data_IF_189532608464
#
_entry.id   IF_189532608464
#
_cell.length_a   1.000
_cell.length_b   1.000
_cell.length_c   1.000
_cell.angle_alpha   90.00
_cell.angle_beta   90.00
_cell.angle_gamma   90.00
#
_symmetry.space_group_name_H-M   'P 1'
#
loop_
_entity.id
_entity.type
_entity.pdbx_description
1 polymer ?
#
# COMPACT_ATOMS: atom_id res chain seq x y z
N UNK A 1 72.47 -18.16 -26.13
CA UNK A 1 71.97 -17.23 -25.33
C UNK A 1 70.59 -17.08 -25.08
N UNK A 2 69.96 -16.30 -26.51
CA UNK A 2 68.47 -16.00 -26.65
C UNK A 2 67.35 -17.17 -26.55
N UNK A 3 67.72 -18.17 -26.42
CA UNK A 3 67.04 -19.37 -25.97
C UNK A 3 66.81 -19.58 -24.65
N UNK A 4 67.97 -19.58 -23.49
CA UNK A 4 67.91 -19.39 -22.62
C UNK A 4 67.31 -18.58 -21.69
N UNK A 5 67.63 -17.25 -22.03
CA UNK A 5 66.98 -15.59 -21.88
C UNK A 5 64.95 -16.30 -22.04
N UNK A 6 64.64 -16.79 -23.02
CA UNK A 6 63.43 -16.76 -23.10
C UNK A 6 62.83 -18.42 -22.31
N UNK A 7 63.25 -19.03 -22.10
CA UNK A 7 63.17 -19.98 -21.07
C UNK A 7 63.14 -19.90 -20.16
N UNK A 8 64.11 -18.71 -19.07
CA UNK A 8 63.60 -18.18 -18.02
C UNK A 8 62.65 -17.64 -17.78
N UNK A 9 62.60 -16.17 -18.99
CA UNK A 9 61.22 -15.50 -18.99
C UNK A 9 59.84 -16.01 -18.70
N UNK A 10 59.38 -17.21 -19.70
CA UNK A 10 58.62 -17.76 -19.36
C UNK A 10 58.81 -18.69 -18.08
N UNK A 11 59.50 -19.20 -17.68
CA UNK A 11 59.49 -20.44 -15.93
C UNK A 11 58.76 -18.99 -15.06
N UNK A 12 59.34 -17.69 -14.98
CA UNK A 12 59.31 -16.77 -14.68
C UNK A 12 57.78 -16.05 -14.87
N UNK A 13 57.33 -15.74 -16.14
CA UNK A 13 55.78 -15.69 -15.94
C UNK A 13 54.55 -17.40 -15.52
N UNK A 14 55.55 -18.00 -15.65
CA UNK A 14 54.48 -19.04 -15.19
C UNK A 14 54.54 -19.72 -13.92
N UNK A 15 55.55 -18.91 -13.34
CA UNK A 15 55.47 -18.75 -11.77
C UNK A 15 54.44 -17.48 -11.34
N UNK A 16 54.43 -16.36 -11.38
CA UNK A 16 53.69 -15.51 -11.74
C UNK A 16 52.54 -16.23 -11.86
N UNK A 17 52.32 -16.30 -13.07
CA UNK A 17 50.38 -16.72 -13.04
C UNK A 17 50.13 -17.85 -12.00
N UNK A 18 51.01 -18.96 -11.88
CA UNK A 18 50.10 -19.74 -10.36
C UNK A 18 49.97 -19.15 -9.45
N UNK A 19 51.00 -18.24 -8.75
CA UNK A 19 50.89 -17.69 -7.52
C UNK A 19 49.36 -16.49 -7.65
N UNK A 20 49.55 -16.31 -8.57
CA UNK A 20 47.97 -15.41 -9.00
C UNK A 20 46.64 -16.81 -8.89
N UNK A 21 46.93 -17.46 -9.52
CA UNK A 21 45.58 -17.99 -9.63
C UNK A 21 45.52 -19.16 -8.27
N UNK A 22 46.66 -19.26 -7.33
CA UNK A 22 46.48 -19.10 -5.80
C UNK A 22 46.08 -18.68 -5.02
N UNK A 23 46.27 -17.60 -5.49
CA UNK A 23 45.08 -16.06 -4.75
C UNK A 23 44.36 -15.88 -4.85
N UNK A 24 43.59 -16.09 -5.81
CA UNK A 24 42.30 -15.80 -7.09
C UNK A 24 41.48 -17.14 -6.31
N UNK A 25 41.99 -18.51 -5.82
CA UNK A 25 41.36 -19.25 -5.73
C UNK A 25 40.22 -19.38 -4.90
N UNK A 26 38.98 -19.16 -5.33
CA UNK A 26 37.81 -18.99 -4.74
C UNK A 26 37.63 -20.91 -4.42
N UNK A 27 37.00 -20.72 -2.87
CA UNK A 27 36.39 -21.88 -2.94
C UNK A 27 34.79 -22.14 -2.87
N UNK A 28 34.60 -23.49 -4.08
CA UNK A 28 33.77 -23.56 -4.49
C UNK A 28 32.66 -24.62 -3.72
N UNK A 29 33.50 -24.74 -2.41
CA UNK A 29 32.14 -25.75 -1.54
C UNK A 29 31.53 -25.25 -0.61
N UNK A 30 31.54 -24.39 -0.51
CA UNK A 30 30.60 -22.95 0.16
C UNK A 30 29.76 -22.87 -0.31
N UNK A 31 28.37 -23.34 0.04
CA UNK A 31 27.09 -23.29 0.25
C UNK A 31 26.67 -21.72 -1.02
N UNK A 32 25.94 -21.91 -1.78
CA UNK A 32 25.88 -20.63 -2.33
C UNK A 32 25.08 -19.41 -1.27
N UNK A 33 24.97 -18.27 -0.94
CA UNK A 33 24.66 -17.61 0.02
C UNK A 33 22.89 -17.71 -0.54
N UNK A 34 22.04 -17.89 0.89
CA UNK A 34 20.87 -17.93 0.37
C UNK A 34 20.22 -16.79 -0.13
N UNK A 35 20.01 -17.24 -1.06
CA UNK A 35 18.65 -15.98 -1.98
C UNK A 35 17.73 -15.80 -1.14
N UNK A 36 17.31 -14.71 -0.31
CA UNK A 36 16.15 -14.58 0.23
C UNK A 36 15.47 -13.81 -0.41
N UNK A 37 14.27 -14.69 -1.38
CA UNK A 37 13.04 -13.89 -1.56
C UNK A 37 12.42 -12.78 -1.05
N UNK A 38 12.66 -11.90 -0.93
CA UNK A 38 11.60 -10.78 -0.23
C UNK A 38 10.12 -11.80 -0.77
N UNK A 39 9.06 -10.95 0.25
CA UNK A 39 7.36 -11.33 0.14
C UNK A 39 7.22 -9.96 0.33
N UNK A 40 5.60 -10.16 -0.35
CA UNK A 40 4.82 -8.51 -0.27
C UNK A 40 4.02 -9.34 0.78
N UNK A 41 3.74 -8.01 1.67
CA UNK A 41 2.74 -7.94 3.14
C UNK A 41 1.93 -8.57 2.43
N UNK A 42 0.89 -9.43 3.10
CA UNK A 42 -0.27 -9.76 3.40
C UNK A 42 -1.39 -8.45 2.64
N UNK A 43 -1.24 -7.70 3.80
CA UNK A 43 -1.90 -6.15 3.89
C UNK A 43 -2.00 -5.72 2.08
N UNK A 44 -0.52 -5.59 1.51
CA UNK A 44 -0.45 -4.89 0.17
C UNK A 44 -0.86 -5.74 -0.66
N UNK A 45 -0.82 -6.91 -0.49
CA UNK A 45 -1.65 -8.11 -1.75
C UNK A 45 -2.84 -7.77 -1.80
N UNK A 46 -3.71 -7.93 -0.14
CA UNK A 46 -5.20 -7.56 -0.58
C UNK A 46 -5.48 -6.37 -0.93
N UNK A 47 -5.04 -5.30 -0.83
CA UNK A 47 -4.87 -4.10 -1.32
C UNK A 47 -5.10 -4.02 -2.57
N UNK A 48 -4.04 -4.73 -3.08
CA UNK A 48 -3.53 -4.93 -4.64
C UNK A 48 -4.74 -5.70 -5.37
N UNK A 49 -5.21 -6.73 -4.66
CA UNK A 49 -5.92 -7.81 -4.82
C UNK A 49 -7.89 -6.80 -5.11
N UNK A 50 -7.82 -6.22 -4.09
CA UNK A 50 -8.88 -5.18 -3.70
C UNK A 50 -9.07 -4.07 -5.26
N UNK A 51 -7.96 -3.53 -5.28
CA UNK A 51 -7.63 -2.48 -6.57
C UNK A 51 -8.19 -2.76 -7.43
N UNK A 52 -7.43 -4.72 -8.02
CA UNK A 52 -7.86 -5.10 -9.19
C UNK A 52 -9.36 -5.56 -9.55
N UNK A 53 -9.87 -5.90 -8.73
CA UNK A 53 -11.27 -6.10 -8.46
C UNK A 53 -11.99 -5.25 -8.82
N UNK A 54 -12.05 -4.03 -8.32
CA UNK A 54 -12.69 -2.36 -8.61
C UNK A 54 -12.32 -1.76 -9.75
N UNK A 55 -11.29 -2.16 -10.08
CA UNK A 55 -10.81 -1.37 -11.65
C UNK A 55 -11.54 -2.15 -13.03
N UNK A 56 -11.45 -3.50 -12.40
CA UNK A 56 -12.51 -4.39 -13.64
C UNK A 56 -13.75 -3.96 -13.66
N UNK A 57 -14.51 -3.02 -13.11
CA UNK A 57 -15.85 -2.15 -12.93
C UNK A 57 -15.20 -1.38 -12.82
N UNK A 58 -14.57 -0.40 -13.24
CA UNK A 58 -13.94 1.19 -13.65
C UNK A 58 -13.87 2.18 -12.67
N UNK A 59 -13.53 1.30 -11.69
CA UNK A 59 -13.07 2.20 -10.63
C UNK A 59 -11.43 3.06 -10.86
N UNK A 60 -11.50 3.68 -10.58
CA UNK A 60 -10.00 4.33 -10.12
C UNK A 60 -9.06 4.31 -8.98
N UNK A 61 -8.12 4.74 -8.54
CA UNK A 61 -7.58 4.22 -7.44
C UNK A 61 -7.10 5.59 -7.14
N UNK A 62 -7.59 6.27 -6.01
CA UNK A 62 -7.00 7.57 -5.59
C UNK A 62 -5.99 7.25 -4.07
N UNK A 63 -5.42 8.12 -3.95
CA UNK A 63 -4.45 8.12 -2.69
C UNK A 63 -4.10 9.85 -1.87
N UNK A 64 -4.22 9.46 -0.72
CA UNK A 64 -4.28 10.84 -0.08
C UNK A 64 -3.35 10.77 1.55
N UNK A 65 -2.26 11.70 1.61
CA UNK A 65 -2.01 11.13 3.08
C UNK A 65 -2.07 11.41 4.07
N UNK A 66 -1.45 10.60 5.06
CA UNK A 66 -1.87 10.20 6.59
C UNK A 66 -2.25 11.35 7.46
N UNK A 67 -1.47 12.57 7.01
CA UNK A 67 -1.50 13.69 7.76
C UNK A 67 -2.53 13.98 7.20
N UNK A 68 -3.53 14.66 7.96
CA UNK A 68 -4.83 15.63 7.13
C UNK A 68 -5.25 16.49 7.87
N UNK A 69 -5.87 17.54 7.80
CA UNK A 69 -6.67 18.76 7.70
C UNK A 69 -8.02 18.30 8.49
N UNK A 70 -8.84 19.40 9.59
CA UNK A 70 -9.78 19.44 10.18
C UNK A 70 -11.07 19.58 9.19
N UNK A 71 -10.57 20.34 7.66
CA UNK A 71 -11.69 20.42 7.18
C UNK A 71 -11.92 19.38 6.64
N UNK A 72 -10.96 18.48 5.65
CA UNK A 72 -11.11 17.55 4.69
C UNK A 72 -11.76 15.98 5.94
N UNK A 73 -11.14 16.19 6.80
CA UNK A 73 -11.43 14.80 7.40
C UNK A 73 -12.22 14.81 8.46
N UNK A 74 -13.56 16.26 8.76
CA UNK A 74 -14.73 16.39 9.27
C UNK A 74 -15.52 17.54 8.10
N UNK A 75 -15.02 18.66 8.68
CA UNK A 75 -15.88 19.42 7.98
C UNK A 75 -16.99 19.36 6.81
N UNK A 76 -15.93 19.53 5.59
CA UNK A 76 -16.41 18.89 4.39
C UNK A 76 -17.29 17.32 3.70
N UNK A 77 -17.21 16.72 5.20
CA UNK A 77 -17.89 15.38 4.87
C UNK A 77 -19.37 15.69 6.20
N UNK A 78 -19.61 16.99 6.36
CA UNK A 78 -20.37 17.29 7.35
C UNK A 78 -20.93 16.61 8.46
N UNK A 79 -19.44 16.87 9.66
CA UNK A 79 -19.48 16.41 10.45
C UNK A 79 -19.45 17.82 11.36
N UNK A 80 -20.30 17.71 12.45
CA UNK A 80 -20.27 18.95 13.39
C UNK A 80 -19.70 19.18 14.19
N UNK A 81 -19.31 20.28 14.68
CA UNK A 81 -18.38 20.53 15.91
C UNK A 81 -18.47 19.51 17.05
N UNK A 82 -19.60 19.62 17.28
CA UNK A 82 -20.25 18.97 18.39
C UNK A 82 -20.34 17.09 18.39
N UNK A 83 -19.83 16.84 16.90
CA UNK A 83 -20.01 15.50 16.62
C UNK A 83 -19.10 14.62 17.57
N UNK A 84 -19.38 13.30 18.50
CA UNK A 84 -18.09 12.99 19.30
C UNK A 84 -16.87 12.22 18.47
N UNK A 85 -17.32 11.54 17.25
CA UNK A 85 -15.96 11.34 16.16
C UNK A 85 -14.53 12.19 16.32
N UNK A 86 -15.17 13.62 16.72
CA UNK A 86 -14.38 14.91 16.82
C UNK A 86 -13.44 14.74 18.46
N UNK A 87 -13.99 14.26 19.57
CA UNK A 87 -13.39 14.10 20.44
C UNK A 87 -12.23 13.41 20.53
N UNK A 88 -11.20 14.03 21.19
CA UNK A 88 -9.56 13.89 21.49
C UNK A 88 -9.41 12.18 21.90
N UNK A 89 -10.78 11.72 22.37
CA UNK A 89 -10.71 9.90 23.07
C UNK A 89 -10.48 9.38 21.38
N UNK A 90 -11.23 9.86 20.18
CA UNK A 90 -10.99 8.92 19.33
C UNK A 90 -10.14 9.59 17.94
N UNK A 91 -9.56 10.78 17.72
CA UNK A 91 -9.19 11.00 17.02
C UNK A 91 -7.46 11.57 17.52
N UNK A 92 -6.60 11.28 16.89
CA UNK A 92 -4.70 11.82 17.14
C UNK A 92 -4.59 13.46 16.49
N UNK A 93 -4.94 14.58 17.10
CA UNK A 93 -4.34 15.50 16.50
C UNK A 93 -3.10 15.59 17.06
N UNK A 94 -2.00 16.56 16.24
CA UNK A 94 -0.90 16.97 16.15
C UNK A 94 -0.26 18.28 16.40
N UNK A 95 -1.89 19.25 16.52
CA UNK A 95 -1.46 20.34 17.33
C UNK A 95 -2.57 21.09 17.99
N UNK A 96 -2.20 21.77 19.11
CA UNK A 96 -3.03 22.32 20.11
C UNK A 96 -4.33 22.65 19.78
N UNK A 97 -4.64 23.69 18.29
CA UNK A 97 -5.45 24.02 17.65
C UNK A 97 -6.45 22.87 17.06
N UNK A 98 -6.24 21.82 16.98
CA UNK A 98 -6.90 20.88 16.32
C UNK A 98 -7.23 20.72 14.47
N UNK A 99 -6.19 21.87 14.32
CA UNK A 99 -6.57 22.19 12.40
C UNK A 99 -5.65 20.72 12.02
N UNK A 100 -4.64 20.08 12.87
CA UNK A 100 -4.07 19.06 11.92
C UNK A 100 -4.03 17.39 12.31
N UNK A 101 -4.85 16.92 12.05
CA UNK A 101 -4.75 15.05 12.71
C UNK A 101 -4.18 14.24 11.85
N UNK A 102 -4.22 12.90 12.18
CA UNK A 102 -4.01 11.94 11.77
C UNK A 102 -5.33 10.86 11.19
N UNK A 103 -5.46 11.21 9.54
CA UNK A 103 -6.78 10.67 9.27
C UNK A 103 -7.63 9.63 10.12
N UNK A 104 -8.94 10.23 10.57
CA UNK A 104 -9.95 8.94 11.67
C UNK A 104 -10.33 7.68 10.06
N UNK A 105 -10.45 8.10 8.65
CA UNK A 105 -10.88 7.31 7.76
C UNK A 105 -10.70 7.52 6.22
N UNK A 106 -11.02 7.17 5.27
CA UNK A 106 -10.04 7.30 3.92
C UNK A 106 -10.79 8.45 3.40
N UNK A 107 -12.04 8.77 3.69
CA UNK A 107 -13.23 9.68 3.18
C UNK A 107 -12.47 11.55 2.60
N UNK A 108 -11.16 11.73 3.34
CA UNK A 108 -10.44 12.76 2.99
C UNK A 108 -9.76 13.06 1.73
N UNK A 109 -10.06 11.60 1.25
CA UNK A 109 -9.40 11.61 -0.58
C UNK A 109 -10.48 11.45 -1.15
N UNK A 110 -11.84 11.38 -0.70
CA UNK A 110 -12.97 11.38 -1.39
C UNK A 110 -13.36 13.00 -1.72
N UNK A 111 -12.75 14.29 -0.78
CA UNK A 111 -13.41 15.80 -0.72
C UNK A 111 -11.86 16.01 -1.55
N UNK A 112 -10.56 15.32 -1.22
CA UNK A 112 -9.35 15.75 -2.24
C UNK A 112 -9.95 16.07 -3.26
N UNK A 113 -10.58 14.33 -4.22
CA UNK A 113 -10.55 14.60 -5.73
C UNK A 113 -12.04 15.54 -6.45
N UNK A 114 -12.79 15.53 -5.15
CA UNK A 114 -14.07 16.41 -5.70
C UNK A 114 -13.93 18.15 -5.20
N UNK A 115 -12.25 18.25 -4.88
CA UNK A 115 -12.10 19.53 -5.00
C UNK A 115 -11.51 19.85 -5.78
N UNK A 116 -10.36 18.81 -6.91
CA UNK A 116 -9.78 18.86 -7.99
C UNK A 116 -10.41 18.74 -9.03
N UNK A 117 -11.63 17.62 -9.13
CA UNK A 117 -11.94 17.53 -10.35
C UNK A 117 -13.74 17.34 -10.63
N UNK A 118 -14.47 17.62 -11.22
CA UNK A 118 -15.67 17.30 -11.27
C UNK A 118 -16.05 16.20 -11.78
N UNK A 119 -18.10 16.01 -11.29
CA UNK A 119 -18.24 14.35 -11.67
C UNK A 119 -18.19 14.17 -13.33
N UNK A 120 -17.95 13.06 -13.65
CA UNK A 120 -18.59 11.82 -12.93
C UNK A 120 -17.54 11.67 -11.84
N UNK A 121 -17.46 10.77 -11.01
CA UNK A 121 -16.58 10.01 -9.86
C UNK A 121 -16.73 8.37 -10.21
N UNK A 122 -15.89 8.00 -10.06
CA UNK A 122 -15.66 6.48 -9.78
C UNK A 122 -14.58 5.92 -8.99
N UNK A 123 -13.78 6.28 -7.98
CA UNK A 123 -13.38 5.96 -7.14
C UNK A 123 -13.25 4.55 -6.12
N UNK A 124 -11.93 4.51 -5.73
CA UNK A 124 -11.84 3.67 -4.49
C UNK A 124 -10.73 4.83 -4.20
N UNK A 125 -10.63 4.58 -2.62
CA UNK A 125 -9.59 5.65 -1.73
C UNK A 125 -8.77 4.57 -0.48
N UNK A 126 -7.97 3.44 -1.12
CA UNK A 126 -7.07 2.57 -0.03
C UNK A 126 -6.65 3.14 1.03
N UNK A 127 -5.90 2.77 2.42
CA UNK A 127 -5.42 3.66 2.99
C UNK A 127 -5.40 3.49 4.24
N UNK A 128 -4.07 3.87 5.24
CA UNK A 128 -4.39 3.71 6.68
C UNK A 128 -5.10 4.63 7.05
N UNK A 129 -5.86 4.27 8.04
CA UNK A 129 -6.38 5.37 9.43
C UNK A 129 -6.09 4.96 10.79
N UNK A 130 -6.28 6.15 11.32
CA UNK A 130 -5.53 6.53 12.97
C UNK A 130 -7.07 6.35 13.87
N UNK A 131 -7.10 5.90 14.69
CA UNK A 131 -7.92 6.37 15.98
C UNK A 131 -7.72 5.99 16.89
N UNK A 132 -7.38 6.36 18.40
CA UNK A 132 -6.21 6.59 19.46
C UNK A 132 -7.57 5.92 20.37
N UNK A 133 -8.40 4.92 19.94
CA UNK A 133 -8.73 3.85 20.77
C UNK A 133 -7.79 2.66 21.46
N UNK A 134 -7.64 2.46 22.67
CA UNK A 134 -6.80 2.13 23.67
C UNK A 134 -7.53 1.20 24.33
N UNK A 135 -7.62 -0.09 23.74
CA UNK A 135 -8.33 -1.78 24.45
C UNK A 135 -7.62 -2.56 23.56
N UNK A 136 -7.79 -3.84 24.19
CA UNK A 136 -8.17 -5.20 24.25
C UNK A 136 -7.97 -5.39 22.34
N UNK A 137 -8.98 -4.85 21.92
CA UNK A 137 -9.68 -5.59 21.00
C UNK A 137 -9.65 -4.43 19.58
N UNK A 138 -9.30 -2.97 19.99
CA UNK A 138 -8.81 -1.89 18.54
C UNK A 138 -7.45 -1.70 18.52
N UNK A 139 -6.57 -1.71 17.13
CA UNK A 139 -5.71 -1.30 16.97
C UNK A 139 -5.76 0.40 16.69
N UNK A 140 -4.52 0.43 17.01
CA UNK A 140 -4.51 2.19 16.44
C UNK A 140 -4.37 2.70 15.55
N UNK A 141 -3.96 1.75 14.80
CA UNK A 141 -3.75 2.38 12.88
C UNK A 141 -4.51 0.74 12.18
N UNK A 142 -5.27 0.83 11.35
CA UNK A 142 -5.90 -0.17 10.45
C UNK A 142 -5.84 0.56 9.21
N UNK A 143 -5.86 -0.49 8.28
CA UNK A 143 -5.78 -0.08 7.17
C UNK A 143 -7.99 0.27 6.60
N UNK A 144 -8.12 0.73 5.36
CA UNK A 144 -9.42 1.26 5.52
C UNK A 144 -9.08 1.07 3.68
N UNK A 145 -10.73 0.61 2.82
CA UNK A 145 -10.96 0.75 1.55
C UNK A 145 -12.10 1.76 1.13
N UNK A 146 -12.30 2.47 0.69
CA UNK A 146 -13.51 3.13 0.68
C UNK A 146 -13.87 3.14 -0.93
N UNK A 147 -15.06 3.26 -0.91
CA UNK A 147 -15.42 3.67 -2.62
C UNK A 147 -16.49 4.72 -2.49
N UNK A 148 -16.46 5.98 -3.75
CA UNK A 148 -17.33 6.46 -4.35
C UNK A 148 -17.75 6.67 -5.99
N UNK A 149 -19.03 6.64 -5.84
CA UNK A 149 -19.45 6.40 -7.26
C UNK A 149 -21.08 8.07 -7.13
N UNK A 150 -20.34 8.85 -8.05
CA UNK A 150 -21.42 9.93 -7.87
C UNK A 150 -21.46 9.84 -9.98
N UNK A 151 -22.67 10.25 -10.32
CA UNK A 151 -23.14 9.95 -11.50
C UNK A 151 -24.29 10.26 -11.67
N UNK A 152 -24.79 10.48 -13.09
CA UNK A 152 -26.75 10.27 -13.44
C UNK A 152 -26.74 9.41 -13.12
N UNK A 153 -28.25 8.96 -12.15
CA UNK A 153 -29.22 7.53 -12.66
C UNK A 153 -28.24 6.91 -11.46
N UNK A 154 -27.04 7.05 -10.58
CA UNK A 154 -26.56 6.10 -9.50
C UNK A 154 -28.20 6.01 -8.62
N UNK A 155 -28.52 4.66 -8.54
CA UNK A 155 -29.05 4.65 -7.06
C UNK A 155 -28.42 2.85 -6.06
N UNK A 156 -29.35 2.95 -5.51
CA UNK A 156 -28.94 1.32 -3.83
C UNK A 156 -28.49 0.41 -4.68
N UNK A 157 -29.33 -0.30 -5.92
CA UNK A 157 -29.29 -1.35 -6.84
C UNK A 157 -27.68 -1.00 -7.10
N UNK A 158 -27.17 0.02 -7.79
CA UNK A 158 -25.64 -0.22 -8.46
C UNK A 158 -24.77 -0.65 -6.89
N UNK A 159 -24.99 0.09 -5.46
CA UNK A 159 -24.46 -0.18 -4.67
C UNK A 159 -24.33 -1.58 -4.27
N UNK A 160 -25.57 -2.32 -4.20
CA UNK A 160 -25.82 -3.70 -4.06
C UNK A 160 -25.24 -4.47 -4.84
N UNK A 161 -25.15 -4.11 -6.23
CA UNK A 161 -24.96 -4.74 -7.50
C UNK A 161 -23.12 -4.66 -7.34
N UNK A 162 -22.67 -3.75 -7.06
CA UNK A 162 -20.97 -3.38 -6.88
C UNK A 162 -20.44 -4.16 -5.26
N UNK A 163 -21.23 -3.78 -4.65
CA UNK A 163 -20.96 -5.09 -3.38
C UNK A 163 -20.85 -6.70 -3.62
N UNK A 164 -22.42 -7.00 -4.06
CA UNK A 164 -22.24 -8.25 -4.30
C UNK A 164 -21.15 -8.91 -5.34
N UNK A 165 -20.62 -8.19 -6.51
CA UNK A 165 -19.46 -8.51 -7.53
C UNK A 165 -18.34 -8.43 -6.71
N UNK A 166 -17.69 -7.34 -6.08
CA UNK A 166 -16.61 -7.63 -4.96
C UNK A 166 -16.97 -8.73 -4.18
N UNK A 167 -17.62 -9.03 -3.20
CA UNK A 167 -17.24 -10.03 -2.57
C UNK A 167 -17.20 -11.24 -3.52
N UNK A 168 -18.26 -11.56 -3.89
CA UNK A 168 -18.31 -13.32 -4.83
C UNK A 168 -16.35 -13.33 -5.64
N UNK A 169 -15.77 -11.92 -6.25
CA UNK A 169 -14.52 -11.96 -6.80
C UNK A 169 -13.67 -12.25 -5.51
N UNK A 170 -13.52 -11.33 -4.53
CA UNK A 170 -12.35 -11.19 -3.11
C UNK A 170 -12.62 -12.71 -2.69
N UNK A 171 -13.92 -13.40 -2.44
CA UNK A 171 -14.16 -14.60 -1.70
C UNK A 171 -14.42 -16.11 -2.70
N UNK A 172 -14.03 -15.47 -3.68
CA UNK A 172 -13.90 -16.59 -5.13
C UNK A 172 -15.38 -17.63 -4.61
N UNK A 173 -16.48 -16.76 -4.28
CA UNK A 173 -17.77 -17.60 -4.16
C UNK A 173 -18.67 -17.65 -5.07
N UNK A 174 -19.13 -18.37 -5.76
CA UNK A 174 -21.01 -18.52 -6.46
C UNK A 174 -21.71 -17.96 -5.78
N UNK A 175 -21.89 -18.13 -4.90
CA UNK A 175 -23.29 -17.71 -4.41
C UNK A 175 -22.99 -17.49 -3.22
N UNK A 176 -23.54 -16.11 -2.69
CA UNK A 176 -23.32 -15.26 -1.13
C UNK A 176 -24.72 -14.58 -0.91
N UNK A 177 -25.35 -14.84 0.24
CA UNK A 177 -26.29 -14.19 1.11
C UNK A 177 -26.12 -13.08 2.02
N UNK A 178 -26.32 -11.83 1.10
CA UNK A 178 -26.14 -10.47 1.85
C UNK A 178 -26.94 -10.25 2.82
N UNK A 179 -27.05 -9.50 3.95
CA UNK A 179 -27.76 -8.41 4.53
C UNK A 179 -27.56 -7.10 3.81
N UNK A 180 -28.48 -6.37 3.49
CA UNK A 180 -28.10 -4.98 3.17
C UNK A 180 -29.76 -3.82 4.69
#
# INVERSE_FOLDING_TARGET
>A
LQNLITSKINEIEGKKINEKLEKEKVDITLPERPFVRGKVHPVSQTIDEISSIFSEIGFSVEEGPDVENEYNNFTALNTPDNHPARDMHDTFYLDENKEVLLRTHTSPVQIRTMLKDKPPFKIIAPGRTYRSDSDQTHAPMFHQVEGLHIDTNINMGHLKGCLNYFIKEFFEVKKIKMRF
#
